data_IF_237515660999
#
_entry.id   IF_237515660999
#
_cell.length_a   1.000
_cell.length_b   1.000
_cell.length_c   1.000
_cell.angle_alpha   90.00
_cell.angle_beta   90.00
_cell.angle_gamma   90.00
#
_symmetry.space_group_name_H-M   'P 1'
#
loop_
_entity.id
_entity.type
_entity.pdbx_description
1 polymer ?
#
# COMPACT_ATOMS: atom_id res chain seq x y z
N UNK A 1 -2.75 -21.69 -3.45
CA UNK A 1 -2.40 -20.25 -3.99
C UNK A 1 -2.98 -18.86 -3.98
N UNK A 2 -2.45 -17.80 -3.88
CA UNK A 2 -3.06 -16.53 -3.61
C UNK A 2 -2.50 -15.76 -4.31
N UNK A 3 -3.11 -14.95 -5.78
CA UNK A 3 -2.29 -13.88 -6.42
C UNK A 3 -3.12 -12.87 -6.39
N UNK A 4 -2.41 -11.32 -6.46
CA UNK A 4 -3.28 -10.34 -6.36
C UNK A 4 -3.14 -9.30 -7.51
N UNK A 5 -4.00 -9.11 -8.83
CA UNK A 5 -3.15 -8.25 -10.08
C UNK A 5 -4.35 -6.87 -9.58
N UNK A 6 -3.68 -5.79 -10.43
CA UNK A 6 -4.21 -4.53 -10.46
C UNK A 6 -5.45 -4.76 -11.14
N UNK A 7 -6.40 -4.17 -10.84
CA UNK A 7 -7.86 -4.01 -11.08
C UNK A 7 -8.50 -2.72 -10.55
N UNK A 8 -9.61 -1.85 -11.45
CA UNK A 8 -10.26 -0.91 -10.88
C UNK A 8 -11.17 -1.40 -9.46
N UNK A 9 -11.69 -2.13 -9.54
CA UNK A 9 -12.65 -2.67 -8.72
C UNK A 9 -11.88 -4.10 -7.71
N UNK A 10 -12.72 -4.26 -6.98
CA UNK A 10 -12.38 -5.48 -5.88
C UNK A 10 -13.17 -6.63 -6.51
N UNK A 11 -12.61 -7.56 -7.39
CA UNK A 11 -12.74 -8.87 -7.71
C UNK A 11 -12.51 -9.97 -7.18
N UNK A 12 -12.86 -10.90 -7.08
CA UNK A 12 -12.18 -11.91 -6.48
C UNK A 12 -12.78 -13.80 -7.02
N UNK A 13 -12.21 -14.51 -7.28
CA UNK A 13 -11.93 -15.65 -8.04
C UNK A 13 -11.34 -16.62 -7.02
N UNK A 14 -12.45 -18.10 -6.86
CA UNK A 14 -11.84 -19.22 -6.02
C UNK A 14 -12.17 -20.29 -6.59
N UNK A 15 -10.77 -21.47 -6.97
CA UNK A 15 -10.41 -22.34 -7.57
C UNK A 15 -10.51 -23.43 -6.18
N UNK A 16 -11.32 -24.40 -6.28
CA UNK A 16 -11.32 -25.45 -5.32
C UNK A 16 -11.11 -27.08 -6.04
N UNK A 17 -10.45 -28.16 -5.53
CA UNK A 17 -10.18 -29.01 -5.99
C UNK A 17 -9.81 -29.95 -4.80
N UNK A 18 -10.45 -30.88 -4.15
CA UNK A 18 -10.31 -31.93 -3.02
C UNK A 18 -9.90 -33.46 -3.44
N UNK A 19 -9.84 -33.41 -4.78
CA UNK A 19 -9.19 -34.79 -5.20
C UNK A 19 -10.90 -35.37 -4.70
N UNK A 20 -11.85 -35.05 -4.47
CA UNK A 20 -13.09 -36.16 -3.67
C UNK A 20 -13.86 -35.93 -4.98
N UNK A 21 -14.04 -37.71 -5.14
CA UNK A 21 -15.14 -37.67 -6.21
C UNK A 21 -17.04 -37.21 -6.04
N UNK A 22 -17.03 -36.99 -4.66
CA UNK A 22 -18.59 -36.58 -4.85
C UNK A 22 -18.31 -35.30 -4.52
N UNK A 23 -17.09 -34.34 -3.95
CA UNK A 23 -17.04 -32.76 -4.27
C UNK A 23 -16.17 -32.90 -5.65
N UNK A 24 -15.99 -32.49 -6.80
CA UNK A 24 -14.98 -32.61 -7.73
C UNK A 24 -15.19 -31.06 -7.81
N UNK A 25 -13.79 -30.54 -8.70
CA UNK A 25 -13.20 -29.19 -8.49
C UNK A 25 -14.48 -28.16 -9.09
N UNK A 26 -14.63 -27.24 -8.67
CA UNK A 26 -15.43 -25.95 -8.33
C UNK A 26 -15.16 -24.74 -8.26
N UNK A 27 -15.45 -23.87 -8.90
CA UNK A 27 -14.76 -22.29 -9.53
C UNK A 27 -16.16 -21.39 -8.89
N UNK A 28 -16.10 -20.56 -8.55
CA UNK A 28 -16.99 -18.94 -7.82
C UNK A 28 -16.23 -18.22 -8.42
N UNK A 29 -16.30 -17.01 -8.91
CA UNK A 29 -16.27 -15.58 -9.02
C UNK A 29 -17.12 -14.53 -8.22
N UNK A 30 -16.75 -13.47 -7.48
CA UNK A 30 -17.22 -11.94 -7.66
C UNK A 30 -16.53 -11.11 -8.39
N UNK A 31 -17.25 -10.77 -9.12
CA UNK A 31 -17.04 -9.36 -10.05
C UNK A 31 -17.24 -8.25 -9.42
N UNK A 32 -18.60 -8.16 -8.75
CA UNK A 32 -18.87 -6.61 -7.87
C UNK A 32 -19.24 -6.81 -6.89
N UNK A 33 -18.55 -6.10 -5.92
CA UNK A 33 -19.28 -6.49 -3.84
C UNK A 33 -20.41 -6.17 -4.19
N UNK A 34 -21.23 -5.16 -5.02
CA UNK A 34 -22.71 -5.28 -4.51
C UNK A 34 -23.77 -6.06 -4.89
N UNK A 35 -22.91 -7.25 -5.37
CA UNK A 35 -23.48 -9.14 -5.41
C UNK A 35 -23.27 -9.58 -4.85
N UNK A 36 -22.72 -9.36 -4.00
CA UNK A 36 -21.82 -10.43 -2.42
C UNK A 36 -23.28 -11.02 -1.69
N UNK A 37 -23.89 -10.02 -1.25
CA UNK A 37 -25.29 -10.51 -0.50
C UNK A 37 -25.99 -11.64 -1.34
N UNK A 38 -26.14 -11.19 -2.71
CA UNK A 38 -26.64 -11.98 -3.63
C UNK A 38 -26.10 -13.59 -3.65
N UNK A 39 -25.01 -13.44 -4.44
CA UNK A 39 -24.06 -14.69 -4.64
C UNK A 39 -23.41 -15.23 -3.55
N UNK A 40 -23.07 -14.71 -2.97
CA UNK A 40 -21.94 -15.54 -1.98
C UNK A 40 -22.31 -15.23 -0.69
N UNK A 41 -22.93 -14.27 0.08
CA UNK A 41 -23.11 -14.57 1.73
C UNK A 41 -23.82 -15.82 2.26
N UNK A 42 -24.99 -16.27 1.26
CA UNK A 42 -25.69 -17.24 1.98
C UNK A 42 -24.95 -18.79 1.51
N UNK A 43 -23.80 -18.86 1.22
CA UNK A 43 -23.27 -20.31 0.94
C UNK A 43 -23.10 -20.72 2.06
N UNK A 44 -23.38 -22.00 2.77
CA UNK A 44 -22.69 -22.78 3.41
C UNK A 44 -21.70 -23.21 3.80
N UNK A 45 -20.58 -23.37 5.10
CA UNK A 45 -19.46 -23.99 5.55
C UNK A 45 -20.02 -25.69 4.49
N UNK A 46 -18.56 -26.16 4.71
CA UNK A 46 -18.28 -27.69 4.29
C UNK A 46 -17.21 -28.37 5.02
N UNK A 47 -17.58 -29.47 5.05
CA UNK A 47 -17.24 -30.55 5.87
C UNK A 47 -16.34 -32.01 5.05
N UNK A 48 -15.55 -32.66 5.21
CA UNK A 48 -15.99 -34.54 4.37
C UNK A 48 -15.80 -35.13 6.10
N UNK A 49 -16.70 -36.00 5.98
CA UNK A 49 -17.10 -36.90 6.96
C UNK A 49 -16.05 -37.61 7.77
N UNK A 50 -14.81 -37.66 7.09
CA UNK A 50 -13.96 -38.15 7.45
C UNK A 50 -13.16 -37.48 8.09
N UNK A 51 -13.21 -35.76 8.10
CA UNK A 51 -12.28 -35.24 8.93
C UNK A 51 -12.87 -34.80 10.42
N UNK A 52 -14.65 -34.60 10.53
CA UNK A 52 -15.47 -34.52 11.05
C UNK A 52 -15.03 -36.27 12.36
N UNK A 53 -15.12 -37.26 11.56
CA UNK A 53 -15.09 -38.08 12.83
C UNK A 53 -14.05 -38.08 14.14
N UNK A 54 -12.49 -37.78 13.38
CA UNK A 54 -11.67 -37.45 15.10
C UNK A 54 -11.80 -36.25 15.67
N UNK A 55 -13.30 -35.48 15.21
CA UNK A 55 -13.36 -34.02 15.79
C UNK A 55 -14.85 -34.68 16.77
N UNK A 56 -15.52 -35.28 16.33
CA UNK A 56 -16.69 -35.97 16.76
C UNK A 56 -16.36 -37.09 18.16
N UNK A 57 -15.08 -37.72 17.78
CA UNK A 57 -14.59 -38.64 19.28
C UNK A 57 -14.06 -37.76 20.30
N UNK A 58 -13.59 -36.32 19.58
CA UNK A 58 -12.48 -35.68 20.63
C UNK A 58 -13.71 -34.36 21.59
N UNK A 59 -14.87 -34.52 20.91
CA UNK A 59 -16.09 -33.23 21.45
C UNK A 59 -15.68 -32.12 20.97
N UNK A 60 -15.26 -32.11 19.84
CA UNK A 60 -14.62 -30.56 19.20
C UNK A 60 -15.70 -30.06 18.82
N UNK A 61 -16.84 -30.46 18.22
CA UNK A 61 -17.58 -30.48 17.29
C UNK A 61 -18.87 -29.43 17.88
N UNK A 62 -19.07 -28.20 18.00
CA UNK A 62 -19.23 -27.15 18.61
C UNK A 62 -20.01 -26.05 18.19
N UNK A 63 -21.81 -26.19 17.92
CA UNK A 63 -22.17 -25.21 16.93
C UNK A 63 -22.37 -25.50 15.62
N UNK A 64 -21.92 -26.65 15.13
CA UNK A 64 -22.31 -27.12 13.75
C UNK A 64 -23.89 -27.60 13.43
N UNK A 65 -24.48 -26.99 12.51
CA UNK A 65 -25.94 -27.54 12.41
C UNK A 65 -25.81 -28.26 11.19
N UNK A 66 -26.30 -29.03 10.84
CA UNK A 66 -26.68 -29.45 9.84
C UNK A 66 -27.64 -28.13 8.37
N UNK A 67 -28.33 -27.33 9.31
CA UNK A 67 -28.89 -26.31 8.07
C UNK A 67 -27.47 -25.10 8.20
N UNK A 68 -26.02 -24.86 8.74
CA UNK A 68 -25.06 -24.02 8.22
C UNK A 68 -23.71 -24.88 7.82
N UNK A 69 -23.99 -25.93 7.84
CA UNK A 69 -22.73 -27.08 7.17
C UNK A 69 -23.20 -27.95 6.33
N UNK A 70 -22.60 -28.22 5.47
CA UNK A 70 -22.57 -29.59 4.32
C UNK A 70 -21.62 -30.40 4.86
N UNK A 71 -21.87 -31.79 4.82
CA UNK A 71 -21.13 -32.61 5.26
C UNK A 71 -21.34 -33.65 3.95
N UNK A 72 -19.90 -34.01 3.65
CA UNK A 72 -20.37 -34.47 2.11
C UNK A 72 -19.31 -36.27 2.85
N UNK A 73 -19.34 -37.17 2.13
CA UNK A 73 -19.75 -37.94 2.45
C UNK A 73 -18.90 -39.23 1.13
N UNK A 74 -17.82 -38.65 1.00
CA UNK A 74 -16.91 -39.70 0.30
C UNK A 74 -16.27 -40.85 0.48
N UNK A 75 -16.53 -41.57 1.49
CA UNK A 75 -15.71 -43.05 2.29
C UNK A 75 -16.62 -43.59 2.60
N UNK A 76 -16.38 -45.13 2.75
CA UNK A 76 -17.82 -46.04 3.55
C UNK A 76 -16.98 -45.31 5.09
N UNK A 77 -18.30 -45.59 5.84
CA UNK A 77 -18.04 -44.71 6.76
C UNK A 77 -18.08 -46.08 8.28
N UNK A 78 -17.70 -45.82 8.70
CA UNK A 78 -16.99 -46.25 9.60
C UNK A 78 -18.63 -47.53 10.82
N UNK A 79 -18.21 -48.29 11.16
CA UNK A 79 -19.42 -48.80 12.17
C UNK A 79 -19.49 -47.50 13.42
N UNK A 80 -20.75 -47.64 14.15
CA UNK A 80 -21.38 -46.43 14.77
C UNK A 80 -21.23 -45.02 14.26
N UNK A 81 -20.76 -44.60 13.56
CA UNK A 81 -20.11 -43.47 13.21
C UNK A 81 -21.51 -42.72 13.14
N UNK A 82 -22.58 -43.37 12.44
CA UNK A 82 -23.91 -42.28 12.48
C UNK A 82 -24.43 -42.29 13.35
N UNK A 83 -24.26 -43.04 14.86
CA UNK A 83 -24.73 -42.90 15.97
C UNK A 83 -24.62 -41.63 16.70
N UNK A 84 -22.88 -41.66 16.52
CA UNK A 84 -22.37 -40.49 17.08
C UNK A 84 -22.62 -39.42 16.55
N UNK A 85 -22.88 -39.32 14.78
CA UNK A 85 -23.41 -38.01 14.38
C UNK A 85 -25.13 -37.79 14.81
N UNK A 86 -25.87 -38.70 15.07
CA UNK A 86 -27.19 -38.30 15.84
C UNK A 86 -26.77 -37.58 17.09
N UNK A 87 -26.01 -38.16 18.41
CA UNK A 87 -25.90 -37.97 19.04
C UNK A 87 -25.39 -36.77 19.09
N UNK A 88 -24.41 -35.92 18.17
CA UNK A 88 -23.60 -34.77 18.24
C UNK A 88 -24.95 -33.42 17.50
N UNK A 89 -25.36 -34.16 16.79
CA UNK A 89 -26.43 -32.94 16.05
C UNK A 89 -27.64 -33.23 16.73
N UNK A 90 -27.97 -33.97 17.65
CA UNK A 90 -29.34 -33.97 18.51
C UNK A 90 -30.33 -34.38 17.56
N UNK A 91 -30.40 -35.11 16.84
CA UNK A 91 -31.08 -35.18 15.55
C UNK A 91 -31.46 -36.84 15.77
N UNK A 92 -32.68 -37.17 15.64
CA UNK A 92 -32.85 -38.95 15.42
C UNK A 92 -32.68 -39.49 13.78
N UNK A 93 -33.09 -38.79 13.03
CA UNK A 93 -32.75 -39.21 11.55
C UNK A 93 -32.34 -38.43 10.90
N UNK A 94 -31.12 -39.19 10.95
CA UNK A 94 -29.78 -38.55 9.59
C UNK A 94 -29.50 -39.88 8.96
N UNK A 95 -29.65 -39.25 7.66
CA UNK A 95 -30.23 -40.10 6.13
C UNK A 95 -28.79 -39.96 5.63
N UNK A 96 -28.07 -41.06 5.01
CA UNK A 96 -27.06 -41.45 4.46
C UNK A 96 -27.05 -41.92 3.08
N UNK A 97 -27.12 -41.55 2.03
CA UNK A 97 -26.69 -42.12 0.99
C UNK A 97 -25.14 -42.24 0.98
N UNK A 98 -24.70 -43.34 0.45
CA UNK A 98 -23.60 -44.31 0.56
C UNK A 98 -22.26 -43.22 0.03
N UNK A 99 -22.94 -42.31 -0.65
CA UNK A 99 -21.91 -40.92 -1.47
C UNK A 99 -22.52 -40.12 -1.57
N UNK A 100 -22.39 -38.83 -1.31
CA UNK A 100 -23.02 -37.84 -1.11
C UNK A 100 -23.09 -36.64 0.02
N UNK A 101 -23.96 -35.94 -0.10
CA UNK A 101 -24.09 -35.01 1.20
C UNK A 101 -25.21 -35.98 2.21
N UNK A 102 -24.93 -35.77 3.27
CA UNK A 102 -25.05 -36.00 4.91
C UNK A 102 -27.05 -35.34 4.79
N UNK A 103 -27.94 -36.22 4.65
CA UNK A 103 -29.03 -36.02 4.87
C UNK A 103 -29.53 -35.54 3.38
N UNK A 104 -28.79 -36.04 2.10
CA UNK A 104 -29.64 -35.42 0.87
C UNK A 104 -30.00 -33.64 0.77
N UNK A 105 -28.83 -32.87 1.40
CA UNK A 105 -29.38 -31.35 1.61
C UNK A 105 -29.38 -31.15 -0.02
N UNK A 106 -30.34 -30.20 -0.23
CA UNK A 106 -30.25 -29.65 -1.43
C UNK A 106 -29.56 -28.52 -1.17
N UNK A 107 -27.87 -28.71 -2.27
CA UNK A 107 -27.15 -27.10 -2.01
C UNK A 107 -28.14 -25.76 -2.88
N UNK A 108 -27.60 -24.48 -2.52
CA UNK A 108 -28.51 -22.93 -2.28
C UNK A 108 -27.62 -23.04 -3.93
N UNK A 109 -26.55 -23.17 -4.56
CA UNK A 109 -26.02 -23.25 -5.09
C UNK A 109 -24.97 -24.45 -6.18
N UNK A 110 -25.12 -24.51 -7.24
CA UNK A 110 -24.69 -26.15 -7.55
C UNK A 110 -22.86 -25.98 -7.54
N UNK A 111 -22.20 -24.89 -7.20
CA UNK A 111 -21.04 -24.39 -6.66
C UNK A 111 -21.01 -24.16 -5.20
N UNK A 112 -21.69 -24.52 -4.59
CA UNK A 112 -21.90 -23.93 -2.82
C UNK A 112 -20.54 -23.76 -2.40
N UNK A 113 -19.68 -24.80 -2.34
CA UNK A 113 -18.36 -25.13 -1.70
C UNK A 113 -17.73 -24.33 -2.21
N UNK A 114 -17.53 -23.57 -3.21
CA UNK A 114 -16.53 -22.75 -3.75
C UNK A 114 -17.05 -21.47 -3.36
N UNK A 115 -18.06 -21.67 -3.90
CA UNK A 115 -18.88 -20.02 -3.10
C UNK A 115 -18.38 -19.61 -1.54
N UNK A 116 -18.89 -20.57 -0.79
CA UNK A 116 -18.06 -20.48 0.65
C UNK A 116 -16.34 -20.54 0.79
N UNK A 117 -15.32 -20.90 0.18
CA UNK A 117 -14.73 -20.86 0.31
C UNK A 117 -13.99 -19.16 -0.26
N UNK A 118 -14.79 -18.65 -1.26
CA UNK A 118 -14.44 -17.33 -1.76
C UNK A 118 -14.91 -16.39 -0.83
N UNK A 119 -15.80 -16.79 -0.01
CA UNK A 119 -16.38 -15.92 1.09
C UNK A 119 -15.42 -15.82 2.35
N UNK A 120 -14.59 -17.17 2.38
CA UNK A 120 -13.62 -16.66 3.57
C UNK A 120 -12.34 -16.24 2.95
N UNK A 121 -12.06 -16.20 1.76
CA UNK A 121 -11.31 -15.08 1.05
C UNK A 121 -11.48 -13.89 0.84
N UNK A 122 -12.46 -13.40 0.77
CA UNK A 122 -13.10 -12.10 1.44
C UNK A 122 -13.16 -11.80 2.75
N UNK A 123 -13.63 -12.39 3.32
CA UNK A 123 -13.72 -12.67 4.80
C UNK A 123 -11.63 -12.05 5.88
N UNK A 124 -11.15 -12.78 5.13
CA UNK A 124 -9.47 -12.87 5.88
C UNK A 124 -8.80 -11.89 4.86
N UNK A 125 -9.17 -11.04 3.74
CA UNK A 125 -8.81 -10.21 3.44
C UNK A 125 -9.21 -8.75 3.98
N UNK A 126 -10.46 -9.18 4.24
CA UNK A 126 -11.09 -7.55 4.84
C UNK A 126 -10.51 -7.42 6.35
N UNK A 127 -9.73 -8.62 6.51
CA UNK A 127 -8.73 -7.80 8.09
C UNK A 127 -7.58 -6.92 7.68
N UNK A 128 -7.47 -6.90 6.52
CA UNK A 128 -6.36 -5.34 6.04
C UNK A 128 -7.17 -4.13 6.63
N UNK A 129 -8.60 -3.95 6.68
CA UNK A 129 -9.06 -3.25 7.28
C UNK A 129 -9.00 -1.63 6.16
N UNK A 130 -8.99 -2.00 5.39
CA UNK A 130 -9.18 -1.25 3.66
C UNK A 130 -9.82 -1.58 2.75
N UNK A 131 -10.21 -0.91 2.03
CA UNK A 131 -10.81 -1.51 0.62
C UNK A 131 -9.15 -1.58 -0.01
N UNK A 132 -9.60 -2.84 -1.08
CA UNK A 132 -8.83 -2.92 -2.35
C UNK A 132 -9.00 -2.57 -3.44
N UNK A 133 -8.40 -2.18 -4.50
CA UNK A 133 -8.47 -2.45 -5.94
C UNK A 133 -7.79 -3.24 -6.67
N UNK A 134 -8.03 -4.37 -6.75
CA UNK A 134 -7.42 -5.69 -6.98
C UNK A 134 -8.51 -6.89 -7.26
N UNK A 135 -8.07 -7.72 -8.74
CA UNK A 135 -8.62 -8.55 -8.89
C UNK A 135 -7.45 -9.93 -8.18
N UNK A 136 -8.21 -10.78 -6.91
CA UNK A 136 -8.06 -12.12 -6.31
C UNK A 136 -7.83 -13.10 -6.86
N UNK A 137 -7.18 -14.00 -7.30
CA UNK A 137 -7.35 -15.24 -7.97
C UNK A 137 -6.50 -16.35 -6.87
N UNK A 138 -7.57 -17.25 -6.18
CA UNK A 138 -7.23 -18.25 -5.08
C UNK A 138 -7.35 -19.79 -5.14
N UNK A 139 -6.36 -20.32 -5.30
CA UNK A 139 -6.74 -21.49 -6.27
C UNK A 139 -6.24 -22.52 -4.39
N UNK A 140 -7.26 -23.50 -4.86
CA UNK A 140 -7.15 -24.01 -3.36
C UNK A 140 -7.35 -23.31 -2.10
N UNK A 141 -8.10 -22.54 -1.46
CA UNK A 141 -7.71 -21.16 -0.49
C UNK A 141 -7.84 -21.93 0.48
N UNK A 142 -7.65 -21.11 2.05
CA UNK A 142 -7.53 -21.99 3.19
C UNK A 142 -7.51 -20.86 4.20
N UNK A 143 -7.68 -20.47 5.53
CA UNK A 143 -7.79 -19.62 6.72
C UNK A 143 -6.34 -19.29 6.72
N UNK A 144 -5.47 -20.38 6.50
CA UNK A 144 -4.11 -19.94 6.72
C UNK A 144 -3.35 -19.68 6.04
N UNK A 145 -3.65 -19.95 4.30
CA UNK A 145 -2.85 -19.18 3.17
C UNK A 145 -2.93 -17.99 3.02
N UNK A 146 -4.81 -17.41 3.23
CA UNK A 146 -5.35 -16.59 3.32
C UNK A 146 -4.99 -15.13 4.18
N UNK A 147 -4.71 -16.00 5.17
CA UNK A 147 -4.11 -14.90 6.62
C UNK A 147 -2.52 -14.70 5.91
N UNK A 148 -1.95 -15.47 5.71
CA UNK A 148 -0.06 -15.20 5.61
C UNK A 148 -0.46 -14.44 4.06
N UNK A 149 -1.18 -14.57 3.07
CA UNK A 149 -1.40 -13.52 1.83
C UNK A 149 -1.68 -12.25 1.93
N UNK A 150 -2.50 -12.13 3.58
CA UNK A 150 -2.89 -10.95 4.23
C UNK A 150 -2.28 -10.21 4.88
N UNK A 151 -1.69 -10.73 5.36
CA UNK A 151 -0.26 -10.22 6.16
C UNK A 151 1.04 -9.71 5.37
N UNK A 152 1.20 -10.79 3.75
CA UNK A 152 2.51 -10.37 3.25
C UNK A 152 1.76 -8.71 2.84
N UNK A 153 0.33 -8.86 2.33
CA UNK A 153 -0.12 -7.70 1.43
C UNK A 153 -0.03 -6.91 2.03
N UNK A 154 -0.69 -6.60 3.54
CA UNK A 154 -0.46 -5.69 4.20
C UNK A 154 1.00 -5.01 4.57
N UNK A 155 2.02 -5.92 4.37
CA UNK A 155 3.65 -5.47 5.47
C UNK A 155 4.12 -4.47 3.41
N UNK A 156 3.35 -4.82 2.73
CA UNK A 156 3.76 -4.39 1.12
C UNK A 156 2.90 -3.06 1.34
N UNK A 157 1.75 -3.11 1.71
CA UNK A 157 1.33 -1.51 1.76
C UNK A 157 1.99 -0.29 2.61
N UNK A 158 2.43 -1.20 3.52
CA UNK A 158 2.87 -0.12 4.82
C UNK A 158 4.20 0.22 4.21
N UNK A 159 4.95 -0.36 3.69
CA UNK A 159 6.23 -0.10 2.85
C UNK A 159 6.12 0.58 1.65
N UNK A 160 5.08 0.62 1.22
CA UNK A 160 4.54 1.63 0.38
C UNK A 160 4.51 2.86 0.49
N UNK A 161 3.32 2.57 2.03
CA UNK A 161 2.78 4.36 2.35
C UNK A 161 4.33 4.99 3.41
N UNK A 162 5.06 4.41 3.20
CA UNK A 162 6.39 4.82 4.00
C UNK A 162 7.55 5.13 3.01
N UNK A 163 7.13 4.93 1.69
CA UNK A 163 8.00 6.00 0.65
C UNK A 163 7.99 7.05 0.99
N UNK A 164 8.76 8.01 0.86
CA UNK A 164 8.79 9.65 0.92
C UNK A 164 8.06 9.72 -1.02
N UNK A 165 6.82 10.65 -0.64
CA UNK A 165 6.08 11.16 -2.51
C UNK A 165 6.27 12.04 -2.36
N UNK A 166 7.04 11.72 -4.10
CA UNK A 166 7.19 13.09 -4.67
C UNK A 166 5.25 14.01 -4.29
N UNK A 167 5.77 15.36 -4.07
CA UNK A 167 4.86 16.34 -4.23
C UNK A 167 4.45 16.60 -5.84
N UNK A 168 2.74 16.61 -6.16
CA UNK A 168 2.27 16.72 -7.39
C UNK A 168 2.43 18.01 -8.00
N UNK A 169 3.21 18.01 -8.79
CA UNK A 169 3.75 19.48 -9.71
C UNK A 169 3.06 19.34 -11.31
N UNK A 170 2.29 20.43 -11.39
CA UNK A 170 2.04 20.87 -12.63
C UNK A 170 2.82 21.81 -13.30
N UNK A 171 3.43 21.50 -14.77
CA UNK A 171 4.62 22.75 -14.72
C UNK A 171 3.65 23.96 -15.59
N UNK A 172 2.64 23.79 -16.08
CA UNK A 172 1.74 24.78 -16.36
C UNK A 172 0.68 25.86 -15.22
N UNK A 173 0.99 25.10 -13.99
CA UNK A 173 0.55 26.08 -12.89
C UNK A 173 1.35 27.05 -12.02
N UNK A 174 0.33 28.44 -11.84
CA UNK A 174 0.80 29.91 -11.58
C UNK A 174 1.60 29.22 -10.60
N UNK A 175 3.13 29.35 -10.07
CA UNK A 175 3.84 29.49 -8.69
C UNK A 175 3.77 31.16 -7.65
N UNK A 176 3.49 29.75 -6.53
CA UNK A 176 3.38 31.18 -5.34
C UNK A 176 4.37 32.00 -5.20
N UNK A 177 5.68 31.69 -6.06
CA UNK A 177 6.86 33.05 -5.95
C UNK A 177 7.56 32.25 -7.39
N UNK A 178 7.51 33.27 -8.17
CA UNK A 178 8.53 33.16 -9.01
C UNK A 178 9.78 33.84 -8.80
N UNK A 179 10.82 33.55 -10.15
CA UNK A 179 12.50 33.75 -9.90
C UNK A 179 12.80 35.17 -9.44
N UNK A 180 11.46 36.44 -9.92
CA UNK A 180 12.03 37.54 -9.69
C UNK A 180 11.30 37.56 -7.96
N UNK A 181 10.56 37.15 -7.45
CA UNK A 181 10.13 37.23 -6.25
C UNK A 181 11.05 36.55 -5.34
N UNK A 182 11.51 35.30 -5.76
CA UNK A 182 12.67 34.50 -4.73
C UNK A 182 13.99 35.66 -5.16
N UNK A 183 14.51 35.86 -6.23
CA UNK A 183 15.77 36.78 -5.67
C UNK A 183 15.31 38.41 -4.85
N UNK A 184 14.25 38.44 -4.41
CA UNK A 184 13.32 39.29 -3.48
C UNK A 184 13.99 39.24 -2.24
N UNK A 185 13.93 37.59 -1.71
CA UNK A 185 13.51 37.32 -0.62
C UNK A 185 15.44 36.51 -0.54
N UNK A 186 15.79 36.16 -1.42
CA UNK A 186 17.68 35.43 -0.86
C UNK A 186 18.24 36.15 -1.75
N UNK A 187 19.64 36.69 -1.07
CA UNK A 187 21.07 37.12 -1.83
C UNK A 187 21.09 36.05 -3.12
N UNK A 188 20.84 35.21 -3.63
CA UNK A 188 21.70 34.48 -4.08
C UNK A 188 21.28 35.08 -5.79
N UNK A 189 22.46 34.72 -7.02
CA UNK A 189 22.28 35.54 -7.92
C UNK A 189 23.19 34.02 -8.70
N UNK A 190 22.73 34.70 -10.43
CA UNK A 190 23.32 33.65 -11.10
C UNK A 190 25.10 33.80 -11.02
N UNK A 191 26.01 32.61 -11.37
CA UNK A 191 24.96 30.82 -11.29
C UNK A 191 24.80 30.46 -10.10
N UNK A 192 24.59 30.98 -9.10
CA UNK A 192 24.90 30.23 -7.77
C UNK A 192 23.34 30.06 -7.29
N UNK A 193 21.67 30.98 -8.25
CA UNK A 193 20.55 30.68 -8.02
C UNK A 193 20.06 29.35 -8.35
N UNK A 194 20.07 28.45 -7.55
CA UNK A 194 19.74 27.00 -7.80
C UNK A 194 18.62 26.50 -7.56
N UNK A 195 17.13 27.59 -7.63
CA UNK A 195 16.01 27.12 -7.28
C UNK A 195 14.98 28.52 -8.70
N UNK A 196 14.16 27.65 -9.43
CA UNK A 196 13.42 28.93 -10.44
C UNK A 196 11.81 28.92 -9.84
N UNK A 197 11.47 28.38 -9.02
CA UNK A 197 10.15 28.43 -8.88
C UNK A 197 9.85 27.80 -7.69
N UNK A 198 8.75 28.45 -6.60
CA UNK A 198 8.32 27.99 -5.35
C UNK A 198 6.68 27.63 -5.73
N UNK A 199 6.08 26.37 -5.55
CA UNK A 199 4.91 25.84 -6.01
C UNK A 199 4.14 25.56 -4.94
N UNK A 200 4.52 25.69 -3.70
CA UNK A 200 3.59 25.70 -2.32
C UNK A 200 4.92 27.10 -1.21
N UNK A 201 4.01 26.96 -0.80
CA UNK A 201 4.41 28.13 0.42
C UNK A 201 3.51 27.99 1.54
N UNK A 202 4.00 27.25 3.22
CA UNK A 202 2.78 27.31 3.99
C UNK A 202 3.95 27.72 5.14
N UNK A 203 3.38 27.41 6.49
CA UNK A 203 4.08 28.19 7.58
C UNK A 203 5.12 27.13 8.25
N UNK A 204 4.92 25.76 7.48
CA UNK A 204 6.06 24.34 7.80
C UNK A 204 6.41 23.89 7.06
N UNK A 205 5.94 24.50 5.33
CA UNK A 205 6.43 23.41 4.39
C UNK A 205 6.66 24.58 3.09
N UNK A 206 7.60 24.27 2.45
CA UNK A 206 7.68 24.83 0.70
C UNK A 206 8.03 23.54 -0.06
N UNK A 207 7.62 23.84 -1.61
CA UNK A 207 7.75 22.99 -2.34
C UNK A 207 8.19 24.37 -3.26
N UNK A 208 10.02 24.07 -3.85
CA UNK A 208 10.48 24.38 -4.86
C UNK A 208 10.64 23.47 -5.88
N UNK A 209 10.90 24.36 -7.32
CA UNK A 209 11.31 23.58 -8.53
C UNK A 209 12.61 24.22 -9.26
N UNK A 210 13.51 23.23 -9.82
CA UNK A 210 14.85 23.47 -10.47
C UNK A 210 14.44 23.03 -11.60
N UNK A 211 14.76 23.92 -12.75
CA UNK A 211 15.33 23.06 -13.96
C UNK A 211 16.81 22.71 -14.43
N UNK A 212 16.83 21.53 -14.72
CA UNK A 212 18.10 21.27 -14.68
C UNK A 212 18.77 21.10 -15.86
N UNK A 213 19.24 22.26 -16.82
CA UNK A 213 19.47 22.69 -18.09
C UNK A 213 21.00 22.09 -18.73
N UNK A 214 21.80 21.86 -19.58
CA UNK A 214 23.05 21.90 -20.26
C UNK A 214 23.87 22.91 -20.04
N UNK A 215 23.60 24.50 -19.19
CA UNK A 215 23.74 25.44 -19.18
C UNK A 215 24.19 25.80 -18.09
N UNK A 216 23.71 24.99 -16.82
CA UNK A 216 24.63 25.20 -15.95
C UNK A 216 25.86 24.72 -15.50
N UNK A 217 27.18 25.73 -14.98
CA UNK A 217 28.30 26.28 -15.36
C UNK A 217 29.35 24.94 -14.63
N UNK A 218 28.33 23.82 -13.53
CA UNK A 218 29.35 22.68 -13.05
C UNK A 218 29.36 21.72 -13.82
N UNK A 219 28.71 21.36 -15.40
CA UNK A 219 28.17 20.80 -16.41
C UNK A 219 29.76 20.53 -16.74
N UNK A 220 30.50 21.66 -16.85
CA UNK A 220 31.58 21.86 -18.12
C UNK A 220 32.73 21.00 -17.14
N UNK A 221 32.77 20.71 -15.72
CA UNK A 221 33.71 20.25 -15.48
C UNK A 221 33.22 18.85 -14.11
N UNK A 222 31.71 18.75 -14.66
CA UNK A 222 31.00 17.52 -13.84
C UNK A 222 29.98 16.47 -14.38
N UNK A 223 30.73 15.62 -15.65
CA UNK A 223 31.38 15.42 -15.65
C UNK A 223 32.16 15.78 -17.39
N UNK A 224 33.01 15.94 -17.95
CA UNK A 224 33.54 15.92 -19.42
C UNK A 224 32.62 14.90 -19.99
N UNK A 225 32.07 14.62 -21.11
CA UNK A 225 31.23 13.28 -21.22
C UNK A 225 30.34 13.35 -20.81
N UNK A 226 29.82 12.90 -19.27
CA UNK A 226 28.91 12.16 -18.63
C UNK A 226 28.64 13.14 -17.41
N UNK A 227 27.87 14.45 -17.68
CA UNK A 227 27.61 15.53 -16.92
C UNK A 227 26.65 14.87 -15.95
N UNK A 228 26.77 14.88 -14.50
CA UNK A 228 26.10 14.80 -13.35
C UNK A 228 25.68 16.30 -12.80
N UNK A 229 24.68 16.66 -12.21
CA UNK A 229 24.77 17.72 -10.93
C UNK A 229 25.11 17.43 -9.89
N UNK A 230 26.07 17.68 -9.18
CA UNK A 230 26.53 17.72 -7.92
C UNK A 230 25.78 17.53 -6.46
N UNK A 231 25.93 16.43 -6.17
CA UNK A 231 25.01 16.51 -4.89
C UNK A 231 25.12 17.41 -4.29
N UNK A 232 25.99 18.04 -3.74
CA UNK A 232 26.42 19.23 -3.02
C UNK A 232 26.10 20.10 -3.26
N UNK A 233 25.29 20.29 -4.86
CA UNK A 233 24.26 21.89 -5.13
C UNK A 233 23.02 21.14 -5.02
N UNK A 234 22.63 20.20 -4.79
CA UNK A 234 21.34 19.57 -4.93
C UNK A 234 21.09 19.97 -3.57
N UNK A 235 21.72 19.88 -2.46
CA UNK A 235 21.77 20.05 -1.20
C UNK A 235 21.91 21.77 -0.83
N UNK A 236 22.21 22.23 -1.83
CA UNK A 236 22.53 23.93 -1.76
C UNK A 236 20.89 24.21 -2.18
N UNK A 237 20.76 23.74 -3.47
CA UNK A 237 19.30 23.90 -4.09
C UNK A 237 18.02 23.73 -2.93
N UNK A 238 17.82 22.87 -2.01
CA UNK A 238 17.20 22.64 -1.12
C UNK A 238 17.84 23.79 -0.05
N UNK A 239 18.34 24.09 0.76
CA UNK A 239 18.63 24.83 1.73
C UNK A 239 17.93 26.17 1.18
N UNK A 240 18.56 26.51 -0.27
CA UNK A 240 17.89 27.73 -0.67
C UNK A 240 16.15 28.08 -0.89
N UNK A 241 15.56 26.52 -1.11
CA UNK A 241 14.33 26.19 -0.92
C UNK A 241 13.65 26.65 0.41
N UNK A 242 14.42 26.28 1.64
CA UNK A 242 14.78 25.94 2.91
C UNK A 242 14.84 27.48 3.80
N UNK A 243 15.58 28.51 3.07
CA UNK A 243 15.67 29.82 3.31
C UNK A 243 14.71 30.70 2.97
N UNK A 244 14.00 30.17 1.85
CA UNK A 244 13.00 31.10 1.29
C UNK A 244 11.61 31.00 2.61
N UNK A 245 11.60 29.46 3.04
CA UNK A 245 10.65 29.25 3.75
C UNK A 245 10.70 30.28 5.13
N UNK A 246 11.78 30.14 5.32
CA UNK A 246 12.51 31.04 6.63
C UNK A 246 12.50 32.25 6.77
N UNK A 247 12.85 32.86 5.69
CA UNK A 247 13.05 34.30 5.42
C UNK A 247 11.30 34.82 5.64
N UNK A 248 10.57 33.96 4.48
CA UNK A 248 9.24 34.34 4.53
C UNK A 248 8.25 34.58 5.82
N UNK A 249 8.98 34.44 6.88
CA UNK A 249 8.35 34.43 8.35
C UNK A 249 8.66 35.79 9.03
N UNK A 250 9.76 36.12 8.58
CA UNK A 250 10.02 37.65 9.23
C UNK A 250 9.94 38.90 8.51
N UNK A 251 9.76 39.83 9.18
CA UNK A 251 9.31 41.42 8.34
C UNK A 251 10.07 42.28 7.15
N UNK A 252 11.35 41.64 7.25
CA UNK A 252 12.18 42.41 6.52
C UNK A 252 13.58 41.60 5.46
N UNK A 253 12.78 40.52 4.74
CA UNK A 253 13.80 39.37 4.28
C UNK A 253 15.35 39.78 3.89
N UNK A 254 15.20 40.99 3.30
CA UNK A 254 16.19 41.49 2.78
C UNK A 254 17.22 41.73 2.95
N UNK A 255 17.40 42.19 4.91
CA UNK A 255 18.16 42.42 5.77
C UNK A 255 18.55 40.99 6.60
N UNK A 256 17.98 39.72 6.00
CA UNK A 256 18.61 38.13 6.68
C UNK A 256 19.59 37.81 5.80
N UNK A 257 20.84 37.25 6.62
CA UNK A 257 21.46 35.76 5.62
C UNK A 257 21.04 34.63 6.73
N UNK A 258 21.12 33.51 5.51
CA UNK A 258 21.02 32.18 6.15
C UNK A 258 22.23 31.78 5.88
N UNK A 259 22.56 30.69 7.25
CA UNK A 259 24.04 29.93 7.23
C UNK A 259 23.59 28.95 7.92
N UNK A 260 24.19 27.72 7.31
CA UNK A 260 24.95 26.26 7.43
C UNK A 260 24.88 26.10 8.75
N UNK A 261 24.20 25.80 9.70
CA UNK A 261 24.75 25.23 11.31
C UNK A 261 25.21 23.63 10.66
N UNK A 262 24.81 22.72 10.16
CA UNK A 262 24.76 21.36 10.11
C UNK A 262 23.85 20.49 9.01
N UNK A 263 24.58 19.51 8.50
CA UNK A 263 23.64 18.71 7.65
C UNK A 263 23.98 17.16 8.08
N UNK A 264 22.94 16.52 8.67
CA UNK A 264 22.66 15.52 8.81
C UNK A 264 22.01 14.60 7.80
N UNK A 265 22.00 12.72 7.58
CA UNK A 265 21.75 11.99 6.98
C UNK A 265 21.31 12.50 5.40
N UNK A 266 22.45 13.09 4.96
CA UNK A 266 22.65 13.20 3.94
C UNK A 266 22.52 12.49 2.98
N UNK A 267 22.00 11.83 1.77
CA UNK A 267 22.32 10.35 0.81
C UNK A 267 21.49 11.28 -0.33
N UNK A 268 22.37 10.53 -1.52
CA UNK A 268 22.19 10.98 -2.56
C UNK A 268 22.05 9.83 -3.36
N UNK A 269 20.49 9.52 -3.80
CA UNK A 269 19.97 8.10 -4.27
C UNK A 269 20.03 7.60 -5.61
N UNK A 270 20.14 8.77 -6.69
CA UNK A 270 19.99 8.40 -8.24
C UNK A 270 20.63 9.70 -8.53
N UNK A 271 21.28 9.68 -9.48
CA UNK A 271 21.65 10.78 -10.92
C UNK A 271 20.79 11.87 -10.97
N UNK A 272 21.14 13.03 -11.06
CA UNK A 272 20.52 14.59 -11.63
C UNK A 272 21.55 14.93 -12.73
N UNK A 273 20.87 14.43 -13.97
CA UNK A 273 21.04 14.88 -15.46
C UNK A 273 20.69 16.17 -15.73
N UNK A 274 21.55 16.70 -17.27
CA UNK A 274 20.42 17.46 -17.69
C UNK A 274 19.40 17.53 -18.13
N UNK A 275 18.18 18.01 -18.40
CA UNK A 275 17.11 18.17 -18.77
C UNK A 275 16.01 16.81 -17.70
N UNK A 276 16.70 17.01 -16.51
CA UNK A 276 15.21 16.89 -15.41
C UNK A 276 15.12 17.82 -14.53
N UNK A 277 13.96 17.68 -14.18
CA UNK A 277 13.40 18.60 -13.29
C UNK A 277 13.31 18.32 -11.92
N UNK A 278 13.67 19.05 -10.83
CA UNK A 278 13.91 18.55 -9.38
C UNK A 278 12.87 19.32 -8.91
N UNK A 279 12.33 18.96 -8.05
CA UNK A 279 11.14 19.12 -7.24
C UNK A 279 11.60 18.81 -5.87
N UNK A 280 11.58 19.79 -5.25
CA UNK A 280 12.02 19.95 -3.78
C UNK A 280 10.93 20.28 -2.49
N UNK A 281 10.91 19.41 -1.58
CA UNK A 281 9.76 19.00 -0.87
C UNK A 281 10.51 19.81 0.60
N UNK A 282 10.45 20.24 1.33
CA UNK A 282 10.65 21.13 2.82
C UNK A 282 9.93 20.74 3.52
N UNK A 283 10.22 20.38 5.06
CA UNK A 283 9.34 20.60 6.10
C UNK A 283 10.22 20.69 7.12
N UNK A 284 9.75 21.68 8.08
CA UNK A 284 10.32 22.15 9.23
C UNK A 284 9.83 20.26 10.28
N UNK A 285 11.17 20.18 10.81
CA UNK A 285 11.03 19.29 11.86
C UNK A 285 10.58 19.77 13.15
N UNK A 286 10.71 21.09 13.28
CA UNK A 286 10.60 21.46 14.94
C UNK A 286 10.02 22.91 14.41
N UNK A 287 9.50 23.77 15.30
CA UNK A 287 9.56 25.54 15.11
C UNK A 287 10.65 26.37 15.18
N UNK A 288 10.74 27.27 14.32
CA UNK A 288 11.56 27.95 14.02
C UNK A 288 11.97 28.80 15.65
N UNK A 289 12.96 28.81 16.02
CA UNK A 289 13.24 29.61 17.51
C UNK A 289 14.65 30.11 17.24
N UNK A 290 15.08 31.20 18.21
CA UNK A 290 15.91 32.18 17.87
C UNK A 290 16.85 32.44 16.68
N UNK A 291 15.92 32.29 15.71
CA UNK A 291 16.62 31.89 13.79
C UNK A 291 16.91 30.65 13.52
N UNK A 292 16.84 29.81 14.21
CA UNK A 292 17.25 28.22 14.33
C UNK A 292 16.04 27.47 13.38
N UNK A 293 16.60 27.31 12.28
CA UNK A 293 16.15 26.59 11.08
C UNK A 293 16.01 25.12 11.22
N UNK A 294 15.15 23.98 11.21
CA UNK A 294 15.14 22.48 11.11
C UNK A 294 14.51 22.21 10.29
N UNK A 295 15.03 21.50 9.50
CA UNK A 295 14.18 20.38 7.94
C UNK A 295 14.60 19.85 7.90
N UNK A 296 13.73 18.43 7.11
CA UNK A 296 13.88 17.75 5.85
C UNK A 296 13.57 17.96 4.58
N UNK A 297 14.74 18.10 4.04
CA UNK A 297 14.48 18.12 2.51
C UNK A 297 14.64 17.02 1.48
N UNK A 298 13.77 16.87 0.90
CA UNK A 298 14.02 15.50 -0.40
C UNK A 298 13.72 16.38 -1.15
N UNK A 299 14.74 15.60 -2.58
CA UNK A 299 14.39 16.21 -3.63
C UNK A 299 14.11 15.07 -5.03
N UNK A 300 13.47 15.58 -5.51
CA UNK A 300 12.54 14.07 -6.69
C UNK A 300 13.09 14.56 -8.02
N UNK A 301 13.25 13.63 -8.71
CA UNK A 301 12.96 13.47 -10.43
C UNK A 301 11.63 13.15 -11.20
N UNK A 302 10.80 13.39 -11.69
CA UNK A 302 9.15 13.25 -11.30
C UNK A 302 8.71 12.43 -10.03
N UNK A 303 8.65 10.97 -9.98
CA UNK A 303 7.94 10.70 -8.51
C UNK A 303 9.26 10.18 -7.56
N UNK A 304 10.72 9.99 -8.43
CA UNK A 304 11.72 9.34 -7.68
C UNK A 304 12.48 10.18 -6.60
N UNK A 305 12.61 9.62 -5.62
CA UNK A 305 13.51 10.28 -4.74
C UNK A 305 15.15 10.42 -4.65
N UNK A 306 15.27 11.25 -5.28
CA UNK A 306 16.94 11.75 -6.02
C UNK A 306 18.08 11.75 -4.64
N UNK A 307 17.39 12.98 -3.59
CA UNK A 307 18.53 13.23 -2.68
C UNK A 307 17.42 13.74 -1.11
N UNK A 308 18.15 13.05 -0.42
CA UNK A 308 17.21 13.41 0.95
C UNK A 308 18.65 14.09 2.36
N UNK A 309 18.45 15.04 2.65
CA UNK A 309 19.26 15.34 4.04
C UNK A 309 18.62 16.45 4.81
N UNK A 310 18.60 16.27 6.40
CA UNK A 310 18.25 16.77 6.54
C UNK A 310 19.29 18.32 7.42
N UNK A 311 18.37 19.67 7.06
CA UNK A 311 19.27 20.45 6.84
C UNK A 311 19.00 21.80 8.28
N UNK A 312 20.24 21.92 8.70
CA UNK A 312 20.03 23.07 10.06
C UNK A 312 20.21 24.44 9.66
N UNK A 313 19.69 25.74 9.77
CA UNK A 313 20.40 26.93 9.27
C UNK A 313 20.25 28.14 10.44
N UNK A 314 21.33 29.00 10.39
CA UNK A 314 20.25 29.89 11.47
C UNK A 314 20.21 31.37 10.78
N UNK A 315 19.07 32.13 10.61
CA UNK A 315 19.03 33.23 10.18
C UNK A 315 19.57 34.22 11.01
N UNK A 316 20.44 35.22 10.29
CA UNK A 316 20.76 36.33 11.11
C UNK A 316 20.55 37.71 10.54
N UNK A 317 20.21 38.62 10.87
CA UNK A 317 20.72 40.42 10.36
C UNK A 317 22.42 41.01 9.74
#
# INVERSE_FOLDING_TARGET
EIMALPSEDFEVSALIDYGSSVLGPQHAQLTKMTDFRKEIASARTFSFLRELEPLLDQGLIKGGDLNNAIVYVDQEMAPGTLDKLKKAFGKDNVDVTQFGTLNNINLRFSNEAARHKLLDVVGDIALLGRPLKARIIATKPGHGVNAEFTKALAAKIKKQENKPQAPKYDPNAVPVKNVEDIMGLIPHRSPFLLVDKIMTLTADRVVGVKAVTMNEPFFVGHFPGAPVMPGVLQIEAMAQCGGILALSSVPDPENYLTYFIKLDNAKFKQKVVPGDTLIFDLKLISPIRRGIVHMLGRAFVGNTLVCEAELMAQITK
#
